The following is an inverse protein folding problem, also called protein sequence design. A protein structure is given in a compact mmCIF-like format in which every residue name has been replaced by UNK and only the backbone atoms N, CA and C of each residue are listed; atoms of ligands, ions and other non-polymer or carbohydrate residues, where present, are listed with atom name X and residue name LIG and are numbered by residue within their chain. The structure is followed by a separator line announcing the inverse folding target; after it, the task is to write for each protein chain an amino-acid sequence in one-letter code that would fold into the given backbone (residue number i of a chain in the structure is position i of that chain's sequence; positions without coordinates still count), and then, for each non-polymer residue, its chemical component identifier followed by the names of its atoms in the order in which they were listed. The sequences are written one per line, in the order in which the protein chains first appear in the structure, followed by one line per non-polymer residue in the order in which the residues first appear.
data_IF_059183698125
#
_entry.id   IF_059183698125
#
_cell.length_a   1.000
_cell.length_b   1.000
_cell.length_c   1.000
_cell.angle_alpha   90.00
_cell.angle_beta   90.00
_cell.angle_gamma   90.00
#
_symmetry.space_group_name_H-M   'P 1'
#
loop_
_entity.id
_entity.type
_entity.pdbx_description
1 polymer ?
#
# COMPACT_ATOMS: atom_id res chain seq x y z
N UNK A 1 -4.06 5.24 60.65
CA UNK A 1 -3.43 4.42 59.67
C UNK A 1 -2.59 3.24 60.59
N UNK A 2 -2.72 2.00 59.43
CA UNK A 2 -2.00 0.43 60.04
C UNK A 2 -0.37 0.82 60.45
N UNK A 3 0.21 0.23 60.93
CA UNK A 3 1.06 0.27 61.76
C UNK A 3 2.48 -0.39 61.02
N UNK A 4 2.18 -1.31 59.95
CA UNK A 4 3.03 -1.54 58.90
C UNK A 4 2.77 -0.50 58.09
N UNK A 5 2.11 0.37 57.55
CA UNK A 5 2.07 1.75 56.82
C UNK A 5 3.40 2.64 57.41
N UNK A 6 2.87 2.92 58.58
CA UNK A 6 4.09 3.90 59.30
C UNK A 6 5.47 3.52 59.58
N UNK A 7 5.86 2.00 59.47
CA UNK A 7 6.66 1.35 59.55
C UNK A 7 7.66 1.57 58.05
N UNK A 8 6.97 1.32 57.43
CA UNK A 8 7.07 1.44 55.47
C UNK A 8 7.57 2.74 55.19
N UNK A 9 6.67 3.90 55.58
CA UNK A 9 6.79 5.23 55.33
C UNK A 9 8.18 5.85 56.29
N UNK A 10 8.58 5.44 57.22
CA UNK A 10 9.62 5.76 58.18
C UNK A 10 10.62 4.93 57.53
N UNK A 11 10.77 4.55 56.80
CA UNK A 11 12.13 3.29 56.20
C UNK A 11 12.27 4.17 54.78
N UNK A 12 11.41 4.63 54.64
CA UNK A 12 11.47 5.32 52.82
C UNK A 12 10.43 6.15 52.77
N UNK A 13 11.02 7.22 53.39
CA UNK A 13 10.14 8.88 53.53
C UNK A 13 10.23 9.11 51.30
N UNK A 14 10.46 8.47 50.60
CA UNK A 14 10.08 8.96 48.91
C UNK A 14 8.88 8.22 48.83
N UNK A 15 8.77 7.32 49.67
CA UNK A 15 7.64 6.38 49.01
C UNK A 15 6.18 7.03 49.74
N UNK A 16 6.09 7.88 50.73
CA UNK A 16 4.79 8.58 51.22
C UNK A 16 3.80 8.91 50.29
N UNK A 17 4.77 10.00 49.26
CA UNK A 17 3.65 10.39 48.09
C UNK A 17 3.02 9.48 47.56
N UNK A 18 3.56 8.82 46.83
CA UNK A 18 3.18 7.01 45.68
C UNK A 18 1.94 6.50 46.51
N UNK A 19 2.20 6.65 47.80
CA UNK A 19 1.33 5.85 48.92
C UNK A 19 -0.10 6.66 48.87
N UNK A 20 0.41 7.57 49.09
CA UNK A 20 -1.22 8.22 49.58
C UNK A 20 -2.01 8.89 48.11
N UNK A 21 -0.99 8.74 47.26
CA UNK A 21 -1.85 8.76 45.87
C UNK A 21 -2.33 7.50 45.27
N UNK A 22 -2.16 6.48 45.40
CA UNK A 22 -2.36 5.03 45.18
C UNK A 22 -3.74 4.51 46.68
N UNK A 23 -3.49 5.00 47.52
CA UNK A 23 -4.88 5.20 48.31
C UNK A 23 -5.87 6.17 47.95
N UNK A 24 -5.71 7.56 47.65
CA UNK A 24 -7.11 8.21 46.94
C UNK A 24 -7.35 7.43 45.84
N UNK A 25 -6.83 6.86 44.98
CA UNK A 25 -7.09 6.50 43.54
C UNK A 25 -7.59 5.04 44.01
N UNK A 26 -7.26 4.37 45.02
CA UNK A 26 -7.90 2.92 45.33
C UNK A 26 -9.50 3.11 45.69
N UNK A 27 -9.58 4.50 46.76
CA UNK A 27 -10.73 5.12 47.40
C UNK A 27 -11.50 5.28 46.52
N UNK A 28 -11.55 5.91 45.16
CA UNK A 28 -12.17 6.41 44.03
C UNK A 28 -12.28 5.19 42.64
N UNK A 29 -11.41 4.84 42.59
CA UNK A 29 -11.68 3.63 41.67
C UNK A 29 -10.88 2.39 41.96
N UNK A 30 -11.13 1.99 43.09
CA UNK A 30 -10.45 0.49 44.21
C UNK A 30 -10.59 -0.77 43.48
N UNK A 31 -11.80 -0.76 42.31
CA UNK A 31 -11.77 -2.13 40.82
C UNK A 31 -10.84 -2.24 39.92
N UNK A 32 -11.00 -0.92 39.30
CA UNK A 32 -9.80 -0.91 38.54
C UNK A 32 -8.00 -0.89 38.74
N UNK A 33 -7.88 0.06 39.88
CA UNK A 33 -6.80 -0.35 40.69
C UNK A 33 -6.12 -1.44 40.93
N UNK A 34 -7.26 -2.48 41.74
CA UNK A 34 -6.84 -3.70 41.73
C UNK A 34 -6.37 -4.68 40.45
N UNK A 35 -7.71 -4.52 39.19
CA UNK A 35 -7.46 -4.99 37.98
C UNK A 35 -6.48 -4.78 37.15
N UNK A 36 -5.80 -3.14 36.82
CA UNK A 36 -5.07 -2.55 36.25
C UNK A 36 -3.46 -2.71 37.05
N UNK A 37 -3.28 -2.80 38.58
CA UNK A 37 -2.29 -2.30 38.83
C UNK A 37 -0.85 -3.52 38.64
N UNK A 38 -1.23 -4.76 38.32
CA UNK A 38 -0.66 -5.82 37.82
C UNK A 38 0.45 -4.99 36.29
N UNK A 39 0.04 -4.11 35.39
CA UNK A 39 0.60 -3.84 34.27
C UNK A 39 1.65 -2.89 35.22
N UNK A 40 1.30 -1.69 36.03
CA UNK A 40 2.89 -0.60 36.07
C UNK A 40 3.80 -1.29 36.66
N UNK A 41 3.86 -2.37 36.87
CA UNK A 41 5.40 -2.76 37.64
C UNK A 41 5.66 -3.24 39.40
N UNK A 42 6.62 -2.44 39.57
CA UNK A 42 6.60 -1.93 41.42
C UNK A 42 5.67 -1.46 41.63
N UNK A 43 4.59 -0.65 41.40
CA UNK A 43 3.18 -0.26 41.81
C UNK A 43 2.28 -1.60 42.40
N UNK A 44 2.62 -2.61 41.36
CA UNK A 44 1.59 -3.97 42.24
C UNK A 44 1.90 -4.65 43.48
N UNK A 45 3.17 -4.06 43.92
CA UNK A 45 3.63 -5.12 44.99
C UNK A 45 3.27 -4.23 46.51
N UNK A 46 2.26 -2.44 45.90
CA UNK A 46 2.30 -2.00 47.17
C UNK A 46 0.44 -2.50 47.18
N UNK A 47 -0.07 -2.73 46.14
CA UNK A 47 -1.68 -2.45 45.85
C UNK A 47 -2.37 -3.43 47.25
N UNK A 48 -2.25 -4.64 47.05
CA UNK A 48 -2.30 -5.82 47.61
C UNK A 48 -2.29 -4.95 49.40
N UNK A 49 -1.37 -4.46 49.93
CA UNK A 49 -1.01 -3.94 51.24
C UNK A 49 -2.11 -2.47 51.23
N UNK A 50 -2.24 -2.24 50.21
CA UNK A 50 -3.46 -1.19 50.37
C UNK A 50 -4.78 -1.15 50.36
N UNK A 51 -4.99 -2.10 49.75
CA UNK A 51 -6.68 -3.22 50.19
C UNK A 51 -6.53 -3.60 51.16
N UNK A 52 -5.77 -4.20 51.82
CA UNK A 52 -6.06 -4.80 52.94
C UNK A 52 -6.12 -3.78 54.15
N UNK A 53 -5.65 -2.70 53.76
CA UNK A 53 -5.97 -1.43 55.06
C UNK A 53 -6.97 -0.71 54.80
N UNK A 54 -7.57 -0.86 53.49
CA UNK A 54 -9.23 -0.36 53.29
C UNK A 54 -10.07 -1.22 53.56
N UNK A 55 -9.65 -2.83 54.14
CA UNK A 55 -10.79 -3.62 54.33
C UNK A 55 -11.95 -4.04 53.27
N UNK A 56 -11.01 -3.97 52.00
CA UNK A 56 -11.55 -4.22 50.48
C UNK A 56 -11.78 -5.95 50.94
N UNK A 57 -13.21 -6.26 50.68
CA UNK A 57 -13.84 -7.93 50.73
C UNK A 57 -12.58 -8.38 49.75
N UNK A 58 -12.33 -9.82 50.43
CA UNK A 58 -11.40 -11.10 50.15
C UNK A 58 -11.71 -11.23 48.77
N UNK A 59 -13.53 -11.56 48.34
CA UNK A 59 -14.11 -12.17 47.26
C UNK A 59 -13.44 -10.57 45.68
N UNK A 60 -14.00 -9.43 46.47
CA UNK A 60 -13.57 -8.44 45.52
C UNK A 60 -12.40 -8.22 45.20
N UNK A 61 -11.37 -8.15 46.21
CA UNK A 61 -9.92 -8.21 45.78
C UNK A 61 -9.21 -9.90 45.18
N UNK A 62 -9.91 -10.75 44.92
CA UNK A 62 -9.54 -12.24 44.13
C UNK A 62 -9.83 -11.57 42.87
N UNK A 63 -10.97 -11.27 42.86
CA UNK A 63 -11.88 -11.57 41.48
C UNK A 63 -10.93 -10.67 40.84
N UNK A 64 -10.97 -8.91 41.23
CA UNK A 64 -9.87 -8.25 40.38
C UNK A 64 -8.46 -8.31 40.24
N UNK A 65 -7.90 -8.85 41.26
CA UNK A 65 -6.33 -9.56 41.00
C UNK A 65 -6.50 -10.57 39.92
N UNK A 66 -6.89 -11.41 40.20
CA UNK A 66 -7.02 -12.23 38.65
C UNK A 66 -7.33 -11.88 37.92
N UNK A 67 -8.22 -11.08 37.52
CA UNK A 67 -8.43 -10.46 36.17
C UNK A 67 -6.74 -9.69 36.10
N UNK A 68 -6.07 -9.03 36.48
CA UNK A 68 -5.36 -8.75 36.73
C UNK A 68 -3.95 -9.00 36.51
N UNK A 69 -4.02 -10.41 36.99
CA UNK A 69 -3.15 -11.24 36.74
C UNK A 69 -3.24 -11.94 35.02
N UNK A 70 -4.29 -11.91 34.47
CA UNK A 70 -4.64 -12.47 33.14
C UNK A 70 -4.14 -11.91 32.38
N UNK A 71 -4.51 -10.46 32.51
CA UNK A 71 -4.13 -8.88 31.76
C UNK A 71 -2.32 -9.05 31.59
N UNK A 72 -1.59 -8.84 33.44
CA UNK A 72 -0.58 -8.50 33.33
C UNK A 72 0.98 -9.93 33.04
N UNK A 73 0.17 -10.97 33.41
CA UNK A 73 0.98 -12.23 32.58
C UNK A 73 0.77 -12.66 31.46
N UNK A 74 -0.32 -12.99 31.17
CA UNK A 74 -1.05 -13.19 30.05
C UNK A 74 -0.12 -12.22 28.69
N UNK A 75 -0.04 -11.24 28.77
CA UNK A 75 0.07 -10.52 28.06
C UNK A 75 1.61 -10.39 27.57
N UNK A 76 2.65 -10.98 28.56
CA UNK A 76 3.99 -11.67 28.05
C UNK A 76 4.09 -12.86 27.73
N UNK A 77 3.07 -14.20 28.29
CA UNK A 77 2.67 -15.30 27.16
C UNK A 77 2.53 -15.22 25.78
N UNK A 78 1.63 -13.76 25.64
CA UNK A 78 1.46 -13.94 24.11
C UNK A 78 1.97 -13.62 23.70
N UNK A 79 3.17 -12.42 24.20
CA UNK A 79 4.38 -11.92 23.21
C UNK A 79 5.36 -13.03 23.22
N UNK A 80 5.35 -13.69 24.20
CA UNK A 80 6.44 -14.62 24.11
C UNK A 80 6.01 -15.90 23.21
N UNK A 81 4.97 -15.95 23.21
CA UNK A 81 4.34 -16.91 22.10
C UNK A 81 4.50 -16.37 20.94
N UNK A 82 4.18 -15.25 20.45
CA UNK A 82 4.16 -15.03 19.32
C UNK A 82 5.57 -14.64 18.66
N UNK A 83 6.69 -14.53 19.25
CA UNK A 83 8.07 -14.03 19.30
C UNK A 83 9.06 -15.44 19.40
N UNK A 84 8.23 -16.55 19.86
CA UNK A 84 8.91 -18.11 19.99
C UNK A 84 8.51 -18.57 18.46
N UNK A 85 7.00 -18.43 17.65
CA UNK A 85 6.74 -19.30 17.18
C UNK A 85 6.52 -18.26 15.46
N UNK A 86 6.98 -17.19 15.93
CA UNK A 86 7.23 -16.25 14.92
C UNK A 86 6.39 -15.32 14.50
N UNK A 87 6.48 -14.29 14.20
CA UNK A 87 5.30 -13.08 13.91
C UNK A 87 4.85 -13.53 12.44
N UNK A 88 5.68 -13.66 11.38
CA UNK A 88 5.41 -13.71 10.08
C UNK A 88 4.39 -15.21 9.80
N UNK A 89 4.69 -16.05 10.75
CA UNK A 89 3.00 -17.35 10.32
C UNK A 89 1.75 -17.02 10.88
N UNK A 90 1.65 -15.83 11.43
CA UNK A 90 0.15 -15.28 11.66
C UNK A 90 -0.47 -13.81 10.50
N UNK A 91 -1.10 -14.40 9.91
CA UNK A 91 -1.76 -13.80 8.39
C UNK A 91 -1.93 -12.10 8.85
N UNK A 92 -2.95 -11.97 9.93
CA UNK A 92 -3.60 -10.82 10.62
C UNK A 92 -2.27 -9.64 10.92
N UNK A 93 -1.00 -10.84 11.53
CA UNK A 93 0.09 -9.43 12.12
C UNK A 93 0.96 -9.41 10.76
N UNK A 94 1.12 -9.54 9.79
CA UNK A 94 1.57 -9.30 8.85
C UNK A 94 0.81 -8.74 7.56
N UNK A 95 -0.10 -8.97 7.99
CA UNK A 95 -0.71 -7.40 6.95
C UNK A 95 -0.94 -6.59 7.66
N UNK A 96 -1.28 -6.65 9.13
CA UNK A 96 -0.51 -5.62 9.87
C UNK A 96 0.86 -4.57 9.84
N UNK A 97 1.59 -5.61 9.91
CA UNK A 97 3.15 -4.78 9.71
C UNK A 97 3.30 -5.07 8.02
N UNK A 98 2.06 -5.18 7.25
CA UNK A 98 2.27 -4.53 6.02
C UNK A 98 2.21 -3.23 6.11
N UNK A 99 0.91 -2.78 6.46
CA UNK A 99 -0.24 -2.12 6.37
C UNK A 99 0.64 -0.83 7.11
N UNK A 100 1.26 -1.04 8.49
CA UNK A 100 2.01 0.06 9.11
C UNK A 100 3.26 0.31 8.20
N UNK A 101 4.24 -0.40 7.35
CA UNK A 101 5.10 -0.12 6.99
C UNK A 101 4.47 0.74 5.63
N UNK A 102 3.84 0.06 5.06
CA UNK A 102 2.99 1.28 3.36
C UNK A 102 3.02 2.04 3.91
N UNK A 103 2.01 2.47 5.45
CA UNK A 103 1.27 3.99 5.58
C UNK A 103 2.22 4.19 6.14
N UNK A 104 3.49 4.23 6.92
CA UNK A 104 4.33 5.28 7.84
C UNK A 104 4.08 6.81 7.65
N UNK A 105 4.41 6.96 6.25
CA UNK A 105 4.62 8.34 6.34
C UNK A 105 3.54 9.27 6.29
N UNK A 106 2.30 8.71 6.28
CA UNK A 106 1.08 9.22 6.48
C UNK A 106 0.46 8.82 8.12
N UNK A 107 1.21 7.91 8.79
CA UNK A 107 1.16 7.79 9.90
C UNK A 107 1.62 8.95 10.81
N UNK A 108 3.33 9.03 10.49
CA UNK A 108 4.40 9.72 11.13
C UNK A 108 3.64 11.07 10.68
N UNK A 109 3.03 11.30 9.62
CA UNK A 109 2.11 13.29 9.74
C UNK A 109 0.66 13.16 11.00
N UNK A 110 0.42 12.13 11.03
CA UNK A 110 -0.71 12.53 11.89
C UNK A 110 -0.32 11.98 13.33
N UNK A 111 1.19 11.56 13.87
CA UNK A 111 1.14 11.30 15.27
C UNK A 111 2.14 12.93 15.47
N UNK A 112 2.93 13.23 14.29
CA UNK A 112 3.33 14.61 14.35
C UNK A 112 2.28 15.99 14.58
N UNK A 113 1.35 16.02 14.25
CA UNK A 113 0.22 17.07 14.01
C UNK A 113 -0.91 16.63 15.64
N UNK A 114 -0.83 15.28 16.22
CA UNK A 114 -1.25 15.18 17.09
C UNK A 114 0.06 15.72 18.62
N UNK A 115 1.07 15.54 18.34
CA UNK A 115 1.90 16.18 19.11
C UNK A 115 1.83 17.62 19.19
N UNK A 116 1.83 18.51 17.54
CA UNK A 116 2.04 19.78 18.01
C UNK A 116 0.32 20.13 18.23
N UNK A 117 -0.60 19.70 18.36
CA UNK A 117 -1.81 19.94 19.27
C UNK A 117 -1.44 20.43 20.69
N UNK A 118 -1.01 19.06 20.79
CA UNK A 118 -0.93 18.78 22.52
C UNK A 118 0.53 19.89 23.12
N UNK A 119 1.02 20.35 22.17
CA UNK A 119 2.13 21.13 22.66
C UNK A 119 1.45 22.30 22.54
N UNK A 120 0.73 23.35 21.64
CA UNK A 120 -0.04 24.08 21.23
C UNK A 120 -1.52 24.61 22.74
N UNK A 121 -2.05 23.38 22.90
CA UNK A 121 -2.54 23.00 24.34
C UNK A 121 -2.03 23.17 25.48
N UNK A 122 -1.15 23.00 25.43
CA UNK A 122 -0.22 23.35 26.80
C UNK A 122 0.60 24.34 27.23
N UNK A 123 0.82 25.00 25.86
CA UNK A 123 1.03 26.49 25.39
C UNK A 123 0.39 27.69 25.34
N UNK A 124 -1.03 27.47 25.06
CA UNK A 124 -2.03 28.09 25.15
C UNK A 124 -2.26 29.11 23.74
N UNK A 125 -1.87 28.49 23.08
CA UNK A 125 -2.11 28.76 21.47
C UNK A 125 -3.08 29.71 21.29
N UNK A 126 -3.64 30.59 20.55
CA UNK A 126 -4.39 31.32 19.97
C UNK A 126 -4.87 30.54 18.54
N UNK A 127 -6.11 30.34 18.15
CA UNK A 127 -6.76 29.36 17.59
C UNK A 127 -6.21 28.00 16.84
N UNK A 128 -6.06 27.34 18.00
CA UNK A 128 -4.94 26.33 18.20
C UNK A 128 -5.77 24.90 16.93
N UNK A 129 -6.72 24.95 17.02
CA UNK A 129 -7.64 24.23 16.22
C UNK A 129 -7.10 24.81 14.43
N UNK A 130 -7.53 25.71 13.92
CA UNK A 130 -6.80 26.08 12.88
C UNK A 130 -5.16 26.16 12.60
N UNK A 131 -4.47 26.15 13.61
CA UNK A 131 -3.19 26.01 13.50
C UNK A 131 -2.82 24.14 13.10
N UNK A 132 -3.90 23.60 14.28
CA UNK A 132 -3.73 22.04 13.78
C UNK A 132 -4.13 21.65 12.33
N UNK A 133 -5.08 22.20 12.36
CA UNK A 133 -5.79 22.05 10.29
C UNK A 133 -4.50 21.92 9.77
N UNK A 134 -4.16 23.45 9.47
CA UNK A 134 -3.02 23.86 8.35
C UNK A 134 -1.68 22.82 8.71
N UNK A 135 -1.45 22.67 10.00
CA UNK A 135 -0.12 21.87 9.91
C UNK A 135 -0.15 20.35 9.56
N UNK A 136 -1.89 19.96 9.92
CA UNK A 136 -2.21 18.43 9.56
C UNK A 136 -1.59 18.39 7.84
N UNK A 137 -2.54 19.63 7.45
CA UNK A 137 -2.78 19.47 5.84
C UNK A 137 -1.24 19.49 5.03
N UNK A 138 -0.22 20.52 5.55
CA UNK A 138 1.38 20.66 5.27
C UNK A 138 1.83 19.36 5.60
N UNK A 139 1.60 18.61 6.57
CA UNK A 139 2.43 17.17 6.74
C UNK A 139 1.55 16.22 6.23
N UNK A 140 0.60 16.00 6.05
CA UNK A 140 0.59 15.33 5.02
C UNK A 140 0.62 15.39 3.83
N UNK A 141 0.83 16.63 2.74
CA UNK A 141 0.99 16.85 1.87
C UNK A 141 2.46 16.60 1.84
N UNK A 142 3.53 17.51 3.05
CA UNK A 142 4.66 16.72 2.56
C UNK A 142 5.43 15.87 2.87
N UNK A 143 4.74 14.82 3.46
CA UNK A 143 4.66 13.21 3.61
C UNK A 143 4.47 12.64 2.19
N UNK A 144 3.46 13.21 1.54
CA UNK A 144 2.97 12.31 0.32
C UNK A 144 4.16 12.88 -1.07
N UNK A 145 4.52 14.18 -0.96
CA UNK A 145 5.58 14.35 -1.73
C UNK A 145 7.28 13.85 -1.65
N UNK A 146 7.00 13.75 0.35
CA UNK A 146 8.66 13.12 0.55
C UNK A 146 8.47 11.74 -0.12
N UNK A 147 7.41 11.32 -0.01
CA UNK A 147 6.90 9.10 -0.48
C UNK A 147 7.44 9.18 -1.75
N UNK A 148 6.14 10.40 -2.27
CA UNK A 148 6.41 10.08 -4.17
C UNK A 148 8.13 10.40 -4.55
N UNK A 149 8.67 11.35 -4.22
CA UNK A 149 9.75 11.89 -5.04
C UNK A 149 11.13 10.88 -4.15
N UNK A 150 10.91 10.87 -3.08
CA UNK A 150 12.48 10.36 -2.25
C UNK A 150 12.44 8.84 -1.92
N UNK A 151 11.21 8.41 -1.31
CA UNK A 151 10.97 7.35 -0.86
C UNK A 151 9.87 6.33 -1.37
N UNK A 152 9.97 6.46 -3.03
CA UNK A 152 9.01 5.61 -3.58
C UNK A 152 10.23 4.37 -3.86
N UNK A 153 9.45 3.05 -3.79
CA UNK A 153 10.24 2.24 -4.10
C UNK A 153 10.56 2.17 -5.80
N UNK A 154 9.47 2.87 -6.70
CA UNK A 154 9.25 3.25 -8.29
C UNK A 154 10.41 4.00 -8.41
N UNK A 155 11.73 4.43 -7.57
CA UNK A 155 13.04 5.13 -8.06
C UNK A 155 14.22 4.44 -7.33
N UNK A 156 13.83 3.17 -6.53
CA UNK A 156 14.69 2.10 -5.92
C UNK A 156 14.89 0.85 -7.21
N UNK A 157 14.08 1.33 -7.93
CA UNK A 157 14.27 0.36 -9.04
C UNK A 157 15.28 0.55 -10.39
N UNK A 158 16.32 1.58 -10.45
CA UNK A 158 16.54 1.88 -11.28
C UNK A 158 18.02 0.94 -11.80
N UNK A 159 18.80 0.63 -10.58
CA UNK A 159 19.86 -0.36 -10.86
C UNK A 159 19.55 -1.69 -10.98
N UNK A 160 18.38 -2.44 -10.53
CA UNK A 160 18.16 -3.46 -10.51
C UNK A 160 17.33 -3.72 -11.74
N UNK A 161 16.80 -3.09 -12.13
CA UNK A 161 15.08 -2.96 -13.96
C UNK A 161 16.04 -3.17 -14.89
N UNK A 162 17.40 -2.37 -15.09
CA UNK A 162 18.44 -2.69 -15.80
C UNK A 162 19.26 -3.96 -16.10
N UNK A 163 18.97 -4.82 -15.55
CA UNK A 163 19.76 -5.96 -15.56
C UNK A 163 19.05 -7.14 -15.46
N UNK A 164 17.65 -7.01 -14.95
CA UNK A 164 16.57 -8.12 -15.92
C UNK A 164 16.14 -7.70 -16.89
N UNK A 165 16.97 -8.27 -18.18
CA UNK A 165 15.98 -8.39 -19.74
C UNK A 165 15.13 -9.30 -18.93
N UNK A 166 14.01 -9.38 -19.82
CA UNK A 166 13.16 -11.00 -19.79
C UNK A 166 13.71 -11.62 -20.26
N UNK A 167 14.06 -12.86 -19.98
CA UNK A 167 15.20 -13.87 -19.69
C UNK A 167 14.51 -14.38 -21.39
N UNK A 168 15.15 -14.93 -22.11
CA UNK A 168 15.00 -15.63 -23.59
C UNK A 168 14.08 -17.32 -23.14
N UNK A 169 13.06 -17.01 -21.69
CA UNK A 169 12.59 -18.13 -21.04
C UNK A 169 11.00 -18.31 -22.28
N UNK A 170 11.25 -19.39 -22.37
CA UNK A 170 10.03 -20.11 -23.57
C UNK A 170 8.67 -19.69 -22.88
N UNK A 171 7.86 -19.30 -22.76
CA UNK A 171 6.31 -19.01 -22.44
C UNK A 171 5.47 -19.12 -23.25
N UNK A 172 3.91 -19.27 -22.84
CA UNK A 172 2.85 -19.50 -23.06
C UNK A 172 2.18 -18.52 -22.54
N UNK A 173 1.15 -17.62 -23.12
CA UNK A 173 -0.02 -16.46 -22.61
C UNK A 173 -0.53 -17.27 -21.27
N UNK A 174 -1.07 -18.59 -21.67
CA UNK A 174 -1.79 -18.91 -20.54
C UNK A 174 -0.86 -19.33 -19.15
N UNK A 175 0.45 -19.82 -19.01
CA UNK A 175 0.90 -19.62 -17.55
C UNK A 175 1.36 -18.59 -16.98
N UNK A 176 1.25 -17.49 -17.76
CA UNK A 176 1.46 -15.81 -17.23
C UNK A 176 0.42 -15.18 -16.28
N UNK A 177 0.57 -14.74 -14.93
CA UNK A 177 -0.28 -14.31 -14.16
C UNK A 177 -0.40 -12.56 -14.83
N UNK A 178 -2.00 -13.16 -15.60
CA UNK A 178 -2.21 -11.89 -16.27
C UNK A 178 -3.23 -10.35 -15.29
N UNK A 179 -2.49 -10.06 -14.37
CA UNK A 179 -2.75 -8.93 -13.47
C UNK A 179 -1.23 -8.20 -12.80
N UNK A 180 -1.55 -7.25 -13.31
CA UNK A 180 -0.55 -6.01 -12.85
C UNK A 180 -0.96 -5.01 -11.37
N UNK A 181 0.01 -4.66 -10.68
CA UNK A 181 -0.53 -4.62 -9.25
C UNK A 181 0.12 -2.54 -9.54
N UNK A 182 0.13 -1.91 -8.44
CA UNK A 182 0.01 -0.36 -7.83
C UNK A 182 1.37 -0.22 -6.98
N UNK A 183 2.30 -1.58 -7.01
CA UNK A 183 3.55 -1.67 -6.50
C UNK A 183 4.20 -3.08 -6.26
N UNK A 184 5.14 -3.43 -5.93
CA UNK A 184 5.61 -4.52 -5.42
C UNK A 184 4.85 -5.44 -4.69
N UNK A 185 3.79 -5.03 -3.94
CA UNK A 185 3.11 -5.71 -3.02
C UNK A 185 1.64 -6.69 -4.24
N UNK A 186 1.82 -7.74 -4.25
CA UNK A 186 0.75 -8.99 -4.89
C UNK A 186 -0.84 -8.90 -3.88
N UNK A 187 -1.26 -7.82 -3.22
CA UNK A 187 -2.27 -7.72 -2.04
C UNK A 187 -3.37 -7.27 -3.55
N UNK A 188 -3.32 -6.21 -3.91
CA UNK A 188 -4.21 -6.19 -4.44
C UNK A 188 -4.10 -5.75 -5.86
N UNK A 189 -4.67 -6.06 -6.72
CA UNK A 189 -4.48 -6.04 -8.43
C UNK A 189 -5.41 -4.47 -9.08
N UNK A 190 -4.08 -3.74 -9.65
CA UNK A 190 -4.94 -2.74 -9.93
C UNK A 190 -5.49 -2.43 -11.54
N UNK A 191 -4.25 -3.55 -12.55
CA UNK A 191 -5.16 -3.76 -13.80
C UNK A 191 -5.14 -5.11 -14.38
N UNK A 192 -6.28 -5.50 -14.68
CA UNK A 192 -5.52 -6.78 -15.66
C UNK A 192 -4.76 -6.87 -17.04
N UNK A 193 -4.47 -7.73 -17.72
CA UNK A 193 -3.33 -7.82 -18.41
C UNK A 193 -4.83 -8.48 -19.43
N UNK A 194 -5.03 -7.45 -20.17
CA UNK A 194 -5.77 -7.49 -21.33
C UNK A 194 -5.44 -7.54 -22.98
N UNK A 195 -4.06 -7.21 -22.89
CA UNK A 195 -3.25 -7.23 -24.49
C UNK A 195 -2.10 -8.18 -24.53
N UNK A 196 -1.46 -9.01 -25.58
CA UNK A 196 -0.30 -9.51 -25.63
C UNK A 196 0.18 -9.20 -27.38
N UNK A 197 1.15 -9.22 -27.91
CA UNK A 197 1.95 -8.67 -28.60
C UNK A 197 2.75 -10.13 -29.10
N UNK A 198 2.93 -10.62 -30.08
CA UNK A 198 3.78 -11.27 -30.24
C UNK A 198 4.79 -10.79 -31.47
N UNK A 199 5.84 -10.12 -31.10
CA UNK A 199 7.04 -9.30 -32.53
C UNK A 199 7.97 -9.24 -31.56
N UNK A 200 8.68 -8.37 -32.40
CA UNK A 200 10.57 -7.51 -31.95
C UNK A 200 9.79 -6.45 -30.63
N UNK A 201 8.99 -5.50 -31.34
CA UNK A 201 8.21 -4.31 -30.28
C UNK A 201 7.50 -3.92 -30.49
N UNK A 202 6.23 -3.59 -29.62
CA UNK A 202 5.19 -3.06 -29.71
C UNK A 202 5.09 -1.46 -30.11
N UNK A 203 6.76 -0.93 -30.07
CA UNK A 203 6.67 0.55 -30.51
C UNK A 203 6.26 1.08 -31.77
N UNK A 204 6.42 -0.13 -32.62
CA UNK A 204 6.24 0.54 -34.49
C UNK A 204 5.28 0.01 -34.44
N UNK A 205 3.95 -1.13 -33.37
CA UNK A 205 2.43 -1.15 -33.57
C UNK A 205 1.85 0.32 -33.39
N UNK A 206 2.47 0.33 -32.08
CA UNK A 206 1.75 2.01 -31.04
C UNK A 206 1.86 2.60 -31.82
N UNK A 207 3.28 3.19 -32.66
CA UNK A 207 3.10 4.65 -33.37
C UNK A 207 2.60 4.75 -35.12
N UNK A 208 2.33 3.13 -35.56
CA UNK A 208 1.08 3.09 -36.73
C UNK A 208 -0.26 3.48 -36.48
N UNK A 209 -0.52 3.44 -34.99
CA UNK A 209 -1.91 3.25 -34.60
C UNK A 209 -1.97 4.85 -34.06
N UNK A 210 -1.20 5.53 -34.39
CA UNK A 210 -1.11 6.66 -33.61
C UNK A 210 -0.97 7.13 -32.15
N UNK A 211 -0.44 6.05 -31.16
CA UNK A 211 -0.56 6.33 -29.94
C UNK A 211 0.78 6.99 -29.62
N UNK A 212 1.50 7.65 -28.47
CA UNK A 212 2.31 8.03 -28.33
C UNK A 212 2.83 7.88 -26.78
N UNK A 213 4.05 7.49 -27.05
CA UNK A 213 5.28 6.90 -26.05
C UNK A 213 4.99 8.29 -24.75
N UNK A 214 5.05 7.39 -23.75
CA UNK A 214 4.66 7.92 -22.45
C UNK A 214 6.26 7.75 -21.76
N UNK A 215 6.45 9.09 -20.54
CA UNK A 215 7.23 8.93 -19.92
C UNK A 215 7.15 8.50 -18.67
N UNK A 216 7.80 7.77 -17.85
CA UNK A 216 7.22 6.79 -16.82
C UNK A 216 8.78 6.92 -15.29
N UNK A 217 7.75 7.12 -14.43
CA UNK A 217 8.64 7.68 -13.26
C UNK A 217 10.26 6.37 -12.82
N UNK A 218 10.02 5.01 -13.30
CA UNK A 218 10.61 3.72 -12.89
C UNK A 218 11.78 4.07 -13.79
N UNK A 219 11.86 4.53 -15.10
CA UNK A 219 12.78 4.45 -16.55
C UNK A 219 13.15 5.91 -16.43
N UNK A 220 12.50 6.96 -16.27
CA UNK A 220 13.15 8.23 -16.71
C UNK A 220 13.49 8.98 -15.41
N UNK A 221 14.46 9.77 -15.47
CA UNK A 221 15.11 10.79 -14.63
C UNK A 221 13.87 12.15 -14.68
N UNK A 222 12.66 12.09 -13.86
CA UNK A 222 11.87 13.34 -14.32
C UNK A 222 12.06 14.54 -13.52
N UNK A 223 12.59 15.52 -13.20
CA UNK A 223 12.50 16.55 -12.51
C UNK A 223 11.22 17.72 -12.65
N UNK A 224 10.64 18.14 -11.84
CA UNK A 224 9.54 18.90 -11.44
C UNK A 224 9.39 19.25 -12.55
N UNK A 225 10.68 20.38 -13.33
CA UNK A 225 10.28 20.72 -14.73
C UNK A 225 9.94 19.90 -15.69
N UNK A 226 10.07 19.00 -15.93
CA UNK A 226 10.23 17.83 -16.88
C UNK A 226 8.57 17.70 -17.04
N UNK A 227 7.88 17.32 -15.45
CA UNK A 227 6.66 17.25 -15.40
C UNK A 227 5.36 17.99 -15.87
N UNK A 228 5.77 19.53 -14.98
CA UNK A 228 5.28 20.52 -15.57
C UNK A 228 5.04 21.04 -17.35
N UNK A 229 6.36 20.70 -17.84
CA UNK A 229 6.42 20.71 -19.22
C UNK A 229 5.42 19.64 -20.19
N UNK A 230 5.72 17.97 -19.46
CA UNK A 230 4.84 17.32 -20.13
C UNK A 230 3.09 17.30 -19.75
N UNK A 231 2.84 17.75 -18.96
CA UNK A 231 1.27 18.27 -18.32
C UNK A 231 1.44 19.73 -19.33
N UNK A 232 2.28 20.47 -20.15
CA UNK A 232 1.34 21.37 -21.33
C UNK A 232 1.69 20.76 -22.28
N UNK A 233 1.99 19.88 -22.42
CA UNK A 233 1.78 19.01 -23.57
C UNK A 233 0.83 17.70 -23.97
N UNK A 234 0.18 17.76 -22.84
CA UNK A 234 -1.26 17.14 -22.32
C UNK A 234 -0.50 14.98 -22.57
N UNK A 235 1.06 14.97 -22.16
CA UNK A 235 1.88 13.76 -22.18
C UNK A 235 1.98 13.33 -20.61
N UNK A 236 1.71 13.18 -19.69
CA UNK A 236 2.08 13.29 -18.65
C UNK A 236 2.57 12.00 -18.22
N UNK A 237 3.72 11.30 -17.49
CA UNK A 237 4.04 10.81 -17.11
C UNK A 237 2.82 9.31 -16.66
N UNK A 238 3.03 8.38 -17.10
CA UNK A 238 2.82 7.30 -16.56
C UNK A 238 3.16 6.61 -15.50
N UNK A 239 1.76 6.54 -14.42
CA UNK A 239 2.06 5.79 -13.04
C UNK A 239 2.80 4.33 -13.09
N UNK A 240 4.05 4.22 -12.38
CA UNK A 240 4.08 2.36 -12.73
C UNK A 240 3.36 1.57 -12.15
N UNK A 241 2.89 0.55 -12.67
CA UNK A 241 2.19 -0.76 -12.05
C UNK A 241 3.59 -1.59 -12.48
N UNK A 242 3.61 -2.80 -11.27
CA UNK A 242 4.48 -4.01 -11.34
C UNK A 242 3.68 -5.15 -12.03
N UNK A 243 4.25 -5.22 -12.62
CA UNK A 243 4.39 -7.33 -13.08
C UNK A 243 5.39 -7.82 -12.46
N UNK A 244 4.86 -9.04 -11.69
CA UNK A 244 5.91 -10.13 -11.42
C UNK A 244 7.25 -9.36 -10.41
N UNK A 245 6.82 -7.67 -9.88
CA UNK A 245 7.54 -7.42 -9.38
C UNK A 245 8.69 -5.92 -9.99
N UNK A 246 8.42 -6.25 -11.29
CA UNK A 246 9.10 -5.27 -12.25
C UNK A 246 8.28 -4.03 -12.74
N UNK A 247 8.59 -3.08 -12.65
CA UNK A 247 7.83 -1.63 -13.76
C UNK A 247 7.57 -2.29 -14.87
N UNK A 248 6.72 -1.07 -15.69
CA UNK A 248 6.44 -1.70 -17.48
C UNK A 248 7.85 -0.99 -17.99
N UNK A 249 7.74 -1.57 -18.79
CA UNK A 249 9.06 -1.06 -19.96
C UNK A 249 8.60 0.07 -21.03
N UNK A 250 6.89 -0.04 -21.05
CA UNK A 250 6.70 1.19 -21.95
C UNK A 250 5.77 1.33 -21.69
N UNK A 251 5.12 2.26 -22.03
CA UNK A 251 3.90 3.15 -21.67
C UNK A 251 3.33 3.76 -23.24
N UNK A 252 2.30 3.84 -23.28
CA UNK A 252 1.60 5.04 -24.56
C UNK A 252 0.07 5.08 -24.31
N UNK A 253 -0.14 6.34 -24.83
CA UNK A 253 -1.57 6.95 -24.75
C UNK A 253 -1.91 7.36 -26.09
N UNK A 254 -3.12 7.12 -26.34
CA UNK A 254 -4.49 7.96 -27.23
C UNK A 254 -3.95 9.43 -27.14
N UNK A 255 -3.85 10.74 -28.29
CA UNK A 255 -4.10 11.58 -27.73
C UNK A 255 -5.62 11.65 -27.09
N UNK A 256 -5.30 12.79 -26.40
CA UNK A 256 -6.24 13.51 -25.23
C UNK A 256 -6.38 14.68 -24.38
N UNK A 257 -7.41 14.29 -23.52
CA UNK A 257 -6.94 15.43 -22.29
C UNK A 257 -6.51 14.75 -21.45
N UNK A 258 -5.73 15.41 -20.31
CA UNK A 258 -5.33 15.19 -19.20
C UNK A 258 -5.90 14.12 -18.06
N UNK A 259 -7.36 14.22 -18.14
CA UNK A 259 -8.58 13.84 -17.26
C UNK A 259 -8.86 12.10 -18.15
N UNK A 260 -8.99 12.20 -19.16
CA UNK A 260 -9.46 11.50 -20.11
C UNK A 260 -9.03 10.89 -21.54
N UNK A 261 -8.56 9.88 -21.24
CA UNK A 261 -7.43 9.61 -22.49
C UNK A 261 -6.82 7.46 -22.28
N UNK A 262 -6.84 7.09 -23.05
CA UNK A 262 -6.56 5.46 -23.35
C UNK A 262 -5.51 5.22 -23.25
N UNK A 263 -4.97 4.40 -22.30
CA UNK A 263 -3.18 4.21 -22.15
C UNK A 263 -3.31 2.98 -21.41
N UNK A 264 -2.10 2.24 -22.27
CA UNK A 264 -1.52 0.96 -22.18
C UNK A 264 -0.22 0.77 -21.73
N UNK A 265 0.21 0.11 -21.07
CA UNK A 265 1.56 -0.37 -20.09
C UNK A 265 2.06 -1.53 -20.68
N UNK A 266 3.11 -1.52 -21.11
CA UNK A 266 4.12 -2.91 -21.89
C UNK A 266 4.80 -3.35 -20.82
N UNK A 267 5.27 -5.22 -20.59
CA UNK A 267 6.01 -5.69 -20.25
C UNK A 267 6.65 -6.81 -21.09
N UNK A 268 7.52 -6.77 -21.60
CA UNK A 268 8.54 -8.07 -22.35
C UNK A 268 8.12 -9.42 -20.97
N UNK A 269 7.46 -10.31 -21.79
CA UNK A 269 7.39 -11.56 -20.64
C UNK A 269 8.45 -12.76 -20.85
N UNK A 270 8.92 -12.34 -22.27
CA UNK A 270 10.00 -14.04 -22.74
C UNK A 270 9.65 -13.98 -24.04
N UNK A 271 9.53 -14.87 -24.54
CA UNK A 271 9.80 -15.74 -26.05
C UNK A 271 8.56 -16.74 -25.64
N UNK A 272 7.82 -16.37 -27.07
CA UNK A 272 6.13 -17.45 -27.07
C UNK A 272 6.94 -18.79 -27.27
N UNK A 273 6.14 -19.45 -26.90
CA UNK A 273 6.78 -20.98 -27.23
C UNK A 273 5.95 -21.46 -28.73
N UNK A 274 5.30 -20.68 -29.12
CA UNK A 274 4.65 -21.63 -30.38
C UNK A 274 5.32 -20.83 -31.58
N UNK A 275 5.80 -19.63 -31.61
CA UNK A 275 6.36 -18.91 -32.45
C UNK A 275 7.77 -18.35 -32.61
N UNK A 276 8.40 -18.38 -31.42
CA UNK A 276 10.05 -18.44 -31.07
C UNK A 276 10.04 -16.69 -31.40
N UNK A 277 9.13 -15.85 -30.79
CA UNK A 277 9.18 -14.54 -31.06
C UNK A 277 9.07 -14.06 -29.61
N UNK A 278 9.27 -12.47 -29.17
CA UNK A 278 9.30 -11.79 -28.22
C UNK A 278 7.48 -11.74 -27.89
N UNK A 279 7.32 -12.12 -26.50
CA UNK A 279 6.13 -11.81 -26.50
C UNK A 279 5.91 -10.77 -25.16
N UNK A 280 5.14 -9.95 -25.53
CA UNK A 280 4.91 -8.88 -24.73
C UNK A 280 3.64 -8.77 -24.23
N UNK A 281 3.15 -8.47 -22.94
CA UNK A 281 1.90 -8.40 -22.65
C UNK A 281 1.75 -7.17 -22.09
N UNK A 282 0.06 -6.64 -22.00
CA UNK A 282 -0.29 -4.99 -21.88
C UNK A 282 -1.43 -4.83 -20.99
N UNK A 283 -1.33 -4.22 -20.19
CA UNK A 283 -2.11 -3.55 -19.66
C UNK A 283 -2.80 -2.51 -19.94
N UNK A 284 -4.29 -2.28 -20.78
CA UNK A 284 -4.97 -1.12 -21.69
C UNK A 284 -6.45 -0.76 -20.48
N UNK A 285 -6.74 0.42 -20.74
CA UNK A 285 -7.69 1.01 -19.71
C UNK A 285 -7.63 2.22 -20.22
N UNK A 286 -8.68 3.20 -19.88
CA UNK A 286 -9.37 4.05 -20.18
C UNK A 286 -9.08 4.93 -18.84
N UNK A 287 -8.37 6.14 -18.84
CA UNK A 287 -8.67 6.97 -17.66
C UNK A 287 -9.86 8.00 -17.87
N UNK A 288 -10.88 7.90 -16.89
CA UNK A 288 -12.46 8.63 -16.92
C UNK A 288 -12.61 9.94 -15.62
N UNK A 289 -11.28 10.39 -15.45
CA UNK A 289 -11.35 11.24 -14.66
C UNK A 289 -10.32 11.09 -13.21
N UNK A 290 -10.38 11.51 -11.96
CA UNK A 290 -9.54 11.75 -10.93
C UNK A 290 -10.33 10.84 -9.15
N UNK A 291 -9.69 10.30 -8.92
CA UNK A 291 -10.16 9.57 -7.51
C UNK A 291 -9.43 9.92 -6.68
N UNK A 292 -9.72 10.21 -5.12
CA UNK A 292 -8.64 10.20 -4.18
C UNK A 292 -8.88 8.81 -3.50
N UNK A 293 -7.39 8.20 -3.73
CA UNK A 293 -6.80 6.61 -3.13
C UNK A 293 -6.02 6.76 -2.88
N UNK A 294 -6.02 5.63 -1.45
CA UNK A 294 -4.35 5.14 -1.07
C UNK A 294 -3.53 4.24 -2.21
N UNK A 295 -2.66 4.51 -2.48
CA UNK A 295 -1.51 4.26 -3.06
C UNK A 295 -0.11 4.22 -2.68
N UNK A 296 0.38 2.71 -2.23
CA UNK A 296 1.53 3.00 -2.25
C UNK A 296 2.16 3.50 -0.45
N UNK A 297 1.15 3.74 -0.04
CA UNK A 297 1.30 4.00 2.03
C UNK A 297 0.98 5.40 1.72
N UNK A 298 0.99 6.16 0.39
CA UNK A 298 0.36 7.30 0.45
C UNK A 298 -1.38 7.85 0.15
N UNK A 299 -2.11 8.86 0.58
CA UNK A 299 -3.11 9.13 0.22
C UNK A 299 -2.64 10.26 -1.21
N UNK A 300 -3.38 9.61 -1.83
CA UNK A 300 -2.87 10.44 -3.51
C UNK A 300 -4.02 10.75 -4.68
N UNK A 301 -3.95 11.62 -5.42
CA UNK A 301 -5.02 11.51 -6.27
C UNK A 301 -4.20 10.71 -7.26
N UNK A 302 -5.09 10.17 -7.68
CA UNK A 302 -5.11 9.19 -9.23
C UNK A 302 -6.07 9.31 -9.96
N UNK A 303 -5.31 8.79 -11.69
CA UNK A 303 -6.92 8.97 -12.19
C UNK A 303 -7.75 8.08 -11.99
N UNK A 304 -8.74 7.63 -11.84
CA UNK A 304 -9.61 6.40 -11.81
C UNK A 304 -9.95 5.57 -13.52
N UNK A 305 -10.19 4.72 -13.52
CA UNK A 305 -10.20 3.73 -14.44
C UNK A 305 -11.58 3.50 -15.11
N UNK A 306 -11.88 3.50 -16.04
CA UNK A 306 -13.27 3.06 -16.78
C UNK A 306 -13.40 2.05 -16.08
N UNK A 307 -14.34 1.23 -15.05
CA UNK A 307 -13.90 -0.41 -14.89
C UNK A 307 -14.06 -1.44 -15.66
N UNK A 308 -14.84 -0.96 -17.39
CA UNK A 308 -14.85 -1.66 -18.25
C UNK A 308 -13.77 -1.52 -19.19
N UNK A 309 -13.01 -2.86 -18.82
CA UNK A 309 -11.61 -2.11 -19.64
C UNK A 309 -11.49 -3.53 -20.76
N UNK A 310 -12.51 -4.07 -20.95
CA UNK A 310 -12.96 -4.85 -22.17
C UNK A 310 -13.09 -3.79 -23.11
N UNK A 311 -14.11 -2.61 -23.24
CA UNK A 311 -14.30 -1.69 -24.11
C UNK A 311 -13.34 -1.05 -25.00
N UNK A 312 -11.70 -0.87 -23.95
CA UNK A 312 -10.52 -0.70 -24.44
C UNK A 312 -9.91 -1.39 -25.18
N UNK A 313 -10.00 -2.76 -24.75
CA UNK A 313 -9.37 -3.47 -25.72
C UNK A 313 -9.55 -4.02 -26.98
N UNK A 314 -11.07 -3.84 -27.14
CA UNK A 314 -12.29 -4.37 -28.18
C UNK A 314 -12.42 -2.85 -29.44
N UNK A 315 -11.60 -1.82 -28.57
CA UNK A 315 -11.61 -0.63 -30.00
C UNK A 315 -10.46 -0.59 -30.21
N UNK A 316 -9.01 -1.20 -29.38
CA UNK A 316 -7.49 -1.46 -29.48
C UNK A 316 -7.49 -2.66 -31.16
N UNK A 317 -8.27 -3.80 -30.63
CA UNK A 317 -8.77 -4.95 -32.15
C UNK A 317 -9.45 -4.15 -32.96
N UNK A 318 -10.46 -3.42 -32.69
CA UNK A 318 -11.31 -2.60 -33.97
C UNK A 318 -10.12 -1.64 -35.03
N UNK A 319 -9.21 -0.70 -34.09
CA UNK A 319 -7.93 -0.21 -34.77
C UNK A 319 -6.87 -0.66 -35.41
N UNK A 320 -6.21 -1.77 -34.73
CA UNK A 320 -5.16 -2.75 -35.40
C UNK A 320 -6.01 -3.30 -36.34
N UNK A 321 -6.92 -3.56 -36.87
CA UNK A 321 -7.97 -4.29 -37.93
C UNK A 321 -7.81 -3.21 -39.05
N UNK A 322 -8.34 -2.18 -38.81
CA UNK A 322 -8.45 -1.27 -39.57
C UNK A 322 -7.21 -0.50 -40.13
N UNK A 323 -6.12 -0.48 -39.37
CA UNK A 323 -5.27 0.39 -40.01
C UNK A 323 -3.82 -0.37 -40.33
N UNK A 324 -3.74 -1.93 -39.68
CA UNK A 324 -2.41 -2.81 -40.00
C UNK A 324 -2.52 -3.75 -40.96
N UNK A 325 -1.92 -4.29 -41.96
CA UNK A 325 -2.22 -5.19 -42.75
C UNK A 325 -1.20 -6.61 -42.52
N UNK A 326 -0.46 -6.13 -41.92
CA UNK A 326 0.33 -7.51 -41.35
C UNK A 326 0.63 -7.54 -40.12
N UNK A 327 -0.28 -7.54 -39.82
CA UNK A 327 -0.44 -8.39 -38.22
C UNK A 327 -1.64 -9.21 -38.27
N UNK A 328 -1.75 -10.32 -37.80
CA UNK A 328 -3.07 -11.65 -37.55
C UNK A 328 -3.76 -11.09 -36.20
N UNK A 329 -5.19 -10.97 -35.89
CA UNK A 329 -5.42 -10.79 -33.99
C UNK A 329 -6.56 -12.31 -33.60
N UNK A 330 -6.17 -12.24 -32.78
CA UNK A 330 -7.46 -13.53 -31.93
C UNK A 330 -7.93 -12.93 -30.44
N UNK A 331 -8.62 -13.63 -29.99
CA UNK A 331 -9.17 -13.13 -28.87
C UNK A 331 -9.60 -14.06 -28.37
N UNK A 332 -9.12 -14.57 -26.93
CA UNK A 332 -9.11 -15.84 -25.95
C UNK A 332 -9.20 -15.49 -25.11
N UNK A 333 -9.84 -15.91 -24.10
CA UNK A 333 -10.32 -16.56 -22.92
C UNK A 333 -8.91 -17.13 -21.90
N UNK A 334 -8.07 -16.26 -21.54
CA UNK A 334 -6.86 -16.83 -20.73
C UNK A 334 -7.04 -16.64 -18.70
N UNK A 335 -8.18 -16.17 -18.09
CA UNK A 335 -8.59 -15.98 -17.31
C UNK A 335 -10.31 -15.91 -16.64
N UNK A 336 -10.73 -16.37 -15.81
CA UNK A 336 -11.62 -16.13 -15.45
C UNK A 336 -12.53 -14.97 -15.58
N UNK A 337 -13.34 -14.43 -15.75
CA UNK A 337 -14.00 -13.08 -15.72
C UNK A 337 -13.97 -12.64 -14.39
N UNK A 338 -13.96 -10.85 -13.92
CA UNK A 338 -13.77 -10.42 -12.59
C UNK A 338 -14.77 -9.99 -13.11
N UNK A 339 -15.14 -9.48 -11.62
CA UNK A 339 -16.71 -8.61 -11.23
C UNK A 339 -16.53 -7.34 -10.63
N UNK A 340 -17.38 -6.14 -10.01
CA UNK A 340 -16.87 -5.65 -9.63
C UNK A 340 -17.39 -6.47 -8.10
N UNK A 341 -16.30 -6.52 -7.27
CA UNK A 341 -16.46 -6.85 -5.69
C UNK A 341 -16.57 -6.53 -4.75
N UNK A 342 -15.56 -4.85 -4.73
CA UNK A 342 -14.89 -4.32 -3.64
C UNK A 342 -13.99 -4.69 -3.28
N UNK A 343 -13.29 -5.81 -4.10
CA UNK A 343 -11.72 -6.20 -4.18
C UNK A 343 -10.89 -6.07 -5.67
N UNK A 344 -11.77 -5.45 -6.78
CA UNK A 344 -11.25 -5.21 -7.89
C UNK A 344 -12.20 -3.79 -8.39
N UNK A 345 -11.84 -3.01 -8.92
CA UNK A 345 -12.00 -1.44 -9.50
C UNK A 345 -12.73 -1.36 -10.60
N UNK A 346 -12.04 -3.10 -11.34
CA UNK A 346 -12.38 -3.28 -12.66
C UNK A 346 -13.20 -4.38 -12.81
N UNK A 347 -14.01 -4.62 -14.17
CA UNK A 347 -14.45 -6.07 -14.65
C UNK A 347 -14.33 -6.44 -15.67
N UNK A 348 -14.43 -7.86 -16.50
CA UNK A 348 -13.31 -7.71 -17.41
C UNK A 348 -13.96 -9.66 -18.10
N UNK A 349 -14.23 -9.48 -19.14
CA UNK A 349 -14.78 -11.34 -19.51
C UNK A 349 -13.80 -11.95 -19.55
N UNK A 350 -12.88 -11.81 -19.48
CA UNK A 350 -11.55 -12.89 -19.19
C UNK A 350 -10.71 -12.91 -20.50
N UNK A 351 -11.20 -12.35 -21.67
CA UNK A 351 -10.48 -12.47 -22.68
C UNK A 351 -9.15 -11.17 -22.71
N UNK A 352 -8.04 -11.97 -23.71
CA UNK A 352 -7.17 -11.44 -23.87
C UNK A 352 -7.09 -10.92 -25.30
N UNK A 353 -6.70 -9.65 -26.13
CA UNK A 353 -6.57 -9.48 -27.20
C UNK A 353 -5.14 -10.04 -27.91
N UNK A 354 -4.96 -10.82 -28.70
CA UNK A 354 -3.33 -11.51 -29.02
C UNK A 354 -3.15 -10.75 -30.02
N UNK A 355 -2.09 -9.76 -30.40
CA UNK A 355 -1.53 -10.01 -31.76
C UNK A 355 -0.37 -10.02 -32.40
N UNK A 356 -0.13 -10.37 -33.31
CA UNK A 356 1.16 -10.94 -33.56
C UNK A 356 1.14 -10.73 -35.47
N UNK A 357 2.46 -9.99 -34.84
CA UNK A 357 3.43 -9.70 -36.25
C UNK A 357 3.14 -10.46 -36.95
N UNK A 358 3.20 -10.74 -38.67
CA UNK A 358 3.40 -11.65 -39.63
C UNK A 358 4.85 -10.99 -40.38
N UNK A 359 5.14 -10.02 -40.04
CA UNK A 359 6.68 -9.70 -40.58
C UNK A 359 7.98 -10.91 -39.84
N UNK A 360 7.69 -11.54 -39.37
CA UNK A 360 8.97 -12.37 -38.89
C UNK A 360 8.97 -13.66 -39.90
N UNK A 361 7.21 -14.05 -40.59
CA UNK A 361 7.55 -15.39 -41.42
C UNK A 361 8.10 -15.00 -42.90
N UNK A 362 8.25 -14.23 -43.25
CA UNK A 362 8.68 -13.60 -44.60
C UNK A 362 10.34 -13.75 -44.75
N UNK A 363 11.05 -13.79 -43.34
CA UNK A 363 12.59 -13.82 -43.72
C UNK A 363 12.97 -14.96 -43.57
N UNK A 364 12.24 -16.30 -43.45
CA UNK A 364 12.54 -17.86 -43.73
C UNK A 364 12.17 -18.48 -45.67
N UNK A 365 12.29 -17.38 -46.20
CA UNK A 365 12.03 -18.18 -47.48
C UNK A 365 13.28 -17.85 -48.37
#
# INVERSE_FOLDING_TARGET
GNPAQRKLIRWQSKTRRPIARCRHLMAKKGNYVLAFARLLGPIAWVVPFIAGSQKISWARFSLYSTIGLFLGVGQFVVWGYLLGYGIDNFPILNEAKVFLVEHKAILIAVGASVGFYLIGRKLRWRLLFTKFTAFLLASVLYANYAHFFFYSDDFATKEGVSEQKAGNELVTISELPLKAYPGKSAVFDAQVINVAYVGEDPRTLMAELGWIENKTFSRNDLEISDYVELLKLNTPPVSDLFWNGVPQELAFQLPGNLLKRSHIRWWQAGVDSNTNQNLWIGALSYDDGLQITPYSGIVTILHSIDPNVDLERDKLAEQVISTTADVSIDMAAYHPPTILDGEHDYYTDGRVLVIKSELASRSEI
#
